data_IF_667600726484
#
_entry.id   IF_667600726484
#
_cell.length_a   1.000
_cell.length_b   1.000
_cell.length_c   1.000
_cell.angle_alpha   90.00
_cell.angle_beta   90.00
_cell.angle_gamma   90.00
#
_symmetry.space_group_name_H-M   'P 1'
#
loop_
_entity.id
_entity.type
_entity.pdbx_description
1 polymer ?
#
# COMPACT_ATOMS: atom_id res chain seq x y z
N UNK A 1 -33.07 -0.43 -21.77
CA UNK A 1 -33.50 -0.73 -20.99
C UNK A 1 -33.59 -2.21 -20.70
N UNK A 2 -32.43 -2.55 -19.71
CA UNK A 2 -31.89 -4.20 -19.30
C UNK A 2 -33.33 -4.65 -18.75
N UNK A 3 -33.45 -5.69 -19.20
CA UNK A 3 -34.36 -7.17 -19.05
C UNK A 3 -33.94 -7.81 -18.12
N UNK A 4 -34.35 -8.53 -17.51
CA UNK A 4 -33.70 -9.91 -16.89
C UNK A 4 -33.61 -10.74 -18.03
N UNK A 5 -32.19 -11.53 -17.35
CA UNK A 5 -31.21 -12.08 -18.65
C UNK A 5 -30.65 -11.47 -19.41
N UNK A 6 -30.49 -9.91 -19.85
CA UNK A 6 -29.33 -9.04 -20.83
C UNK A 6 -28.18 -8.88 -19.41
N UNK A 7 -27.01 -9.18 -20.82
CA UNK A 7 -25.71 -8.92 -19.92
C UNK A 7 -25.32 -7.72 -20.10
N UNK A 8 -25.19 -6.66 -19.20
CA UNK A 8 -24.77 -4.83 -18.64
C UNK A 8 -23.43 -4.99 -18.66
N UNK A 9 -22.46 -3.99 -19.45
CA UNK A 9 -21.41 -4.35 -19.22
C UNK A 9 -21.11 -2.45 -18.90
N UNK A 10 -19.85 -1.88 -17.88
CA UNK A 10 -19.58 -0.43 -18.22
C UNK A 10 -18.98 -0.38 -19.13
N UNK A 11 -18.74 0.80 -20.40
CA UNK A 11 -18.20 1.14 -21.18
C UNK A 11 -16.69 1.35 -21.32
N UNK A 12 -16.56 2.00 -19.98
CA UNK A 12 -15.34 2.70 -19.46
C UNK A 12 -14.61 1.52 -18.39
N UNK A 13 -15.03 0.48 -17.95
CA UNK A 13 -14.27 -0.72 -17.21
C UNK A 13 -14.75 -1.72 -17.73
N UNK A 14 -14.91 -2.18 -18.56
CA UNK A 14 -14.92 -3.76 -20.11
C UNK A 14 -13.78 -4.33 -19.60
N UNK A 15 -12.67 -3.98 -19.91
CA UNK A 15 -11.28 -4.26 -19.61
C UNK A 15 -11.01 -4.97 -18.04
N UNK A 16 -11.66 -4.20 -16.89
CA UNK A 16 -11.42 -4.39 -15.73
C UNK A 16 -12.77 -5.83 -15.42
N UNK A 17 -13.33 -5.70 -16.23
CA UNK A 17 -14.29 -7.17 -16.34
C UNK A 17 -15.92 -6.39 -15.48
N UNK A 18 -16.05 -5.08 -15.99
CA UNK A 18 -17.15 -4.62 -15.20
C UNK A 18 -18.58 -4.81 -15.92
N UNK A 19 -18.75 -5.96 -15.97
CA UNK A 19 -20.36 -6.75 -16.34
C UNK A 19 -20.33 -7.87 -15.65
N UNK A 20 -21.98 -8.27 -16.16
CA UNK A 20 -22.55 -8.93 -15.16
C UNK A 20 -24.35 -8.86 -16.05
N UNK A 21 -24.83 -10.27 -15.67
CA UNK A 21 -26.41 -10.73 -15.90
C UNK A 21 -27.12 -9.70 -15.13
N UNK A 22 -27.97 -8.67 -16.19
CA UNK A 22 -29.16 -8.52 -15.31
C UNK A 22 -30.14 -9.40 -14.43
N UNK A 23 -30.54 -9.48 -13.24
CA UNK A 23 -31.20 -10.29 -12.51
C UNK A 23 -32.84 -9.89 -12.84
N UNK A 24 -33.06 -8.76 -12.86
CA UNK A 24 -33.95 -7.72 -12.69
C UNK A 24 -34.25 -6.95 -13.64
N UNK A 25 -35.77 -6.79 -14.09
CA UNK A 25 -35.78 -5.55 -15.17
C UNK A 25 -35.40 -3.87 -14.36
N UNK A 26 -34.71 -3.06 -15.23
CA UNK A 26 -34.82 -1.94 -14.80
C UNK A 26 -33.65 -1.04 -15.36
N UNK A 27 -32.75 0.11 -14.87
CA UNK A 27 -32.25 1.23 -15.15
C UNK A 27 -30.77 1.13 -15.27
N UNK A 28 -30.12 1.48 -16.45
CA UNK A 28 -28.56 1.49 -16.17
C UNK A 28 -28.69 2.59 -16.87
N UNK A 29 -27.23 3.51 -16.12
CA UNK A 29 -26.74 4.79 -16.44
C UNK A 29 -26.13 4.88 -18.04
N UNK A 30 -26.14 6.15 -18.40
CA UNK A 30 -26.00 6.15 -20.11
C UNK A 30 -24.01 5.51 -20.34
N UNK A 31 -23.67 5.20 -19.28
CA UNK A 31 -22.07 4.50 -19.16
C UNK A 31 -21.99 3.12 -19.17
N UNK A 32 -23.27 2.50 -19.02
CA UNK A 32 -23.53 1.03 -19.51
C UNK A 32 -24.11 0.75 -21.21
N UNK A 33 -23.63 -0.28 -21.16
CA UNK A 33 -24.15 -0.53 -22.85
C UNK A 33 -25.20 -2.48 -22.22
N UNK A 34 -26.08 -2.69 -22.77
CA UNK A 34 -27.08 -3.62 -22.95
C UNK A 34 -27.06 -4.71 -24.01
N UNK A 35 -26.01 -5.56 -23.64
CA UNK A 35 -26.16 -7.69 -24.91
C UNK A 35 -27.29 -7.91 -24.11
N UNK A 36 -28.46 -8.12 -24.93
CA UNK A 36 -29.75 -9.37 -25.21
C UNK A 36 -29.20 -10.22 -26.03
N UNK A 37 -28.63 -11.47 -25.16
CA UNK A 37 -28.18 -12.71 -26.16
C UNK A 37 -29.60 -13.12 -26.81
N UNK A 38 -29.05 -14.21 -28.07
CA UNK A 38 -29.67 -14.17 -28.98
C UNK A 38 -30.24 -15.71 -28.05
N UNK A 39 -31.44 -16.34 -28.60
CA UNK A 39 -31.78 -17.97 -28.49
C UNK A 39 -30.93 -18.58 -28.91
N UNK A 40 -30.27 -19.39 -27.99
CA UNK A 40 -29.71 -20.68 -28.17
C UNK A 40 -28.14 -20.30 -27.09
N UNK A 41 -28.62 -19.14 -26.26
CA UNK A 41 -26.94 -18.04 -26.05
C UNK A 41 -27.25 -18.29 -24.30
N UNK A 42 -26.38 -18.79 -23.76
CA UNK A 42 -26.41 -18.40 -21.97
C UNK A 42 -25.65 -16.90 -21.97
N UNK A 43 -26.19 -16.11 -21.29
CA UNK A 43 -26.14 -14.77 -20.52
C UNK A 43 -24.43 -15.33 -19.67
N UNK A 44 -24.47 -16.05 -18.66
CA UNK A 44 -23.96 -16.23 -17.89
C UNK A 44 -21.92 -17.06 -18.54
N UNK A 45 -22.05 -17.37 -19.41
CA UNK A 45 -21.20 -18.36 -20.35
C UNK A 45 -20.85 -17.00 -20.98
N UNK A 46 -21.20 -16.16 -21.59
CA UNK A 46 -20.72 -14.99 -22.50
C UNK A 46 -20.44 -14.15 -21.35
N UNK A 47 -20.71 -13.72 -19.78
CA UNK A 47 -20.12 -12.94 -18.85
C UNK A 47 -18.53 -13.60 -18.62
N UNK A 48 -18.74 -14.98 -18.84
CA UNK A 48 -16.92 -15.30 -18.53
C UNK A 48 -16.54 -15.07 -19.61
N UNK A 49 -17.16 -15.96 -20.81
CA UNK A 49 -16.27 -15.78 -22.40
C UNK A 49 -15.53 -13.75 -22.26
N UNK A 50 -16.12 -12.65 -22.19
CA UNK A 50 -16.16 -11.62 -22.05
C UNK A 50 -15.23 -10.78 -20.83
N UNK A 51 -15.16 -11.74 -19.94
CA UNK A 51 -13.69 -11.60 -18.62
C UNK A 51 -12.85 -12.63 -18.89
N UNK A 52 -12.46 -13.29 -19.89
CA UNK A 52 -11.32 -13.85 -20.38
C UNK A 52 -10.10 -13.05 -20.78
N UNK A 53 -9.27 -13.58 -20.37
CA UNK A 53 -8.32 -12.51 -21.06
C UNK A 53 -8.01 -13.00 -22.82
N UNK A 54 -8.46 -14.25 -23.35
CA UNK A 54 -8.30 -13.82 -24.62
C UNK A 54 -8.81 -12.70 -24.74
N UNK A 55 -10.31 -12.82 -24.47
CA UNK A 55 -11.37 -11.95 -24.97
C UNK A 55 -10.97 -10.21 -25.23
N UNK A 56 -10.33 -10.18 -23.62
CA UNK A 56 -9.98 -8.58 -23.82
C UNK A 56 -8.46 -8.32 -24.34
N UNK A 57 -7.73 -9.54 -24.64
CA UNK A 57 -6.57 -9.38 -25.49
C UNK A 57 -7.25 -8.97 -27.12
N UNK A 58 -7.92 -9.75 -27.39
CA UNK A 58 -8.98 -9.26 -28.80
C UNK A 58 -9.35 -8.33 -28.98
N UNK A 59 -10.17 -7.69 -27.34
CA UNK A 59 -10.46 -6.19 -27.71
C UNK A 59 -9.93 -5.42 -27.63
N UNK A 60 -8.58 -5.49 -27.16
CA UNK A 60 -7.49 -4.35 -26.63
C UNK A 60 -7.29 -4.78 -28.45
N UNK A 61 -6.45 -5.21 -29.02
CA UNK A 61 -5.71 -5.56 -30.21
C UNK A 61 -6.82 -4.92 -31.56
N UNK A 62 -8.29 -4.81 -31.24
CA UNK A 62 -9.05 -4.13 -31.93
C UNK A 62 -9.56 -2.62 -31.90
N UNK A 63 -9.12 -2.15 -30.69
CA UNK A 63 -9.66 -0.84 -30.47
C UNK A 63 -8.59 0.09 -31.02
N UNK A 64 -9.42 1.03 -31.96
CA UNK A 64 -8.90 2.25 -32.74
C UNK A 64 -8.82 3.29 -31.72
N UNK A 65 -7.59 3.65 -31.53
CA UNK A 65 -7.83 5.30 -30.21
C UNK A 65 -6.14 5.84 -30.86
N UNK A 66 -6.62 7.19 -30.42
CA UNK A 66 -4.84 7.47 -30.32
C UNK A 66 -4.09 7.65 -29.40
N UNK A 67 -3.08 7.13 -29.71
CA UNK A 67 -2.34 6.38 -28.96
C UNK A 67 -2.54 4.55 -28.79
N UNK A 68 -2.76 3.83 -29.65
CA UNK A 68 -2.76 2.42 -29.46
C UNK A 68 -1.40 2.08 -30.40
N UNK A 69 -0.57 2.42 -29.25
CA UNK A 69 1.12 1.63 -29.87
C UNK A 69 2.08 1.99 -29.16
N UNK A 70 1.82 2.06 -27.84
CA UNK A 70 2.50 2.41 -26.34
C UNK A 70 2.76 1.29 -25.51
N UNK A 71 4.15 0.80 -25.04
CA UNK A 71 3.85 0.04 -23.81
C UNK A 71 4.06 1.17 -22.23
N UNK A 72 3.93 2.06 -22.72
CA UNK A 72 3.90 3.03 -21.69
C UNK A 72 2.70 4.21 -21.63
N UNK A 73 1.21 3.98 -22.70
CA UNK A 73 0.72 4.99 -23.38
C UNK A 73 -0.54 4.54 -22.57
N UNK A 74 -0.85 5.55 -21.74
CA UNK A 74 -2.24 5.30 -21.74
C UNK A 74 -3.59 5.75 -22.18
N UNK A 75 -4.60 4.89 -22.46
CA UNK A 75 -6.05 5.36 -23.64
C UNK A 75 -6.09 6.00 -22.87
N UNK A 76 -6.83 6.98 -23.79
CA UNK A 76 -7.56 8.52 -23.33
C UNK A 76 -8.68 8.56 -23.83
N UNK A 77 -9.12 6.92 -24.74
CA UNK A 77 -10.65 6.63 -25.00
C UNK A 77 -10.57 5.54 -24.24
N UNK A 78 -11.27 5.91 -23.21
CA UNK A 78 -12.34 5.19 -21.57
C UNK A 78 -13.05 4.31 -22.43
N UNK A 79 -13.68 4.68 -23.70
CA UNK A 79 -14.97 3.97 -23.86
C UNK A 79 -14.38 3.09 -24.92
N UNK A 80 -15.19 1.58 -25.05
CA UNK A 80 -15.10 0.91 -26.02
C UNK A 80 -16.60 0.86 -26.94
N UNK A 81 -16.20 1.34 -28.25
CA UNK A 81 -17.53 1.11 -28.91
C UNK A 81 -18.15 -0.08 -28.89
N UNK A 82 -19.42 -0.39 -28.81
CA UNK A 82 -20.24 -1.77 -29.29
C UNK A 82 -20.14 -2.07 -31.09
N UNK A 83 -19.54 -1.19 -31.42
CA UNK A 83 -18.65 -1.60 -32.65
C UNK A 83 -17.47 -2.66 -32.48
N UNK A 84 -16.60 -2.50 -32.17
CA UNK A 84 -15.26 -3.27 -31.62
C UNK A 84 -16.14 -4.36 -31.37
N UNK A 85 -16.82 -5.05 -30.27
CA UNK A 85 -17.43 -6.07 -29.95
C UNK A 85 -17.73 -7.05 -30.97
N UNK A 86 -18.55 -6.36 -31.93
CA UNK A 86 -19.25 -7.19 -33.36
C UNK A 86 -18.05 -7.66 -34.23
N UNK A 87 -16.35 -7.16 -34.01
CA UNK A 87 -15.66 -7.92 -34.85
C UNK A 87 -14.78 -8.98 -34.34
N UNK A 88 -15.69 -9.27 -33.39
CA UNK A 88 -14.61 -10.57 -32.07
C UNK A 88 -14.92 -11.53 -32.84
N UNK A 89 -14.74 -12.89 -33.26
CA UNK A 89 -14.97 -14.18 -33.92
C UNK A 89 -14.89 -14.47 -32.32
N UNK A 90 -16.31 -15.53 -32.27
CA UNK A 90 -16.48 -15.78 -30.42
C UNK A 90 -16.66 -17.29 -30.90
N UNK A 91 -15.54 -18.08 -30.04
CA UNK A 91 -16.22 -20.00 -29.56
C UNK A 91 -17.63 -19.57 -28.73
N UNK A 92 -18.69 -20.11 -29.89
CA UNK A 92 -19.88 -20.73 -29.31
C UNK A 92 -20.90 -21.94 -29.17
N UNK A 93 -20.24 -22.77 -28.14
CA UNK A 93 -20.91 -24.11 -27.99
C UNK A 93 -22.16 -24.21 -28.03
N UNK A 94 -22.67 -25.61 -27.98
CA UNK A 94 -24.08 -25.82 -27.40
C UNK A 94 -24.57 -25.26 -26.63
N UNK A 95 -25.77 -24.94 -26.27
CA UNK A 95 -26.32 -24.39 -25.41
C UNK A 95 -26.03 -25.38 -24.04
N UNK A 96 -26.07 -26.34 -24.15
CA UNK A 96 -25.87 -27.26 -23.21
C UNK A 96 -24.70 -27.50 -22.58
N UNK A 97 -23.41 -27.25 -23.57
CA UNK A 97 -22.09 -27.15 -23.16
C UNK A 97 -22.07 -25.63 -22.53
N UNK A 98 -22.20 -24.56 -22.94
CA UNK A 98 -22.23 -23.40 -22.74
C UNK A 98 -22.78 -23.42 -20.95
N UNK A 99 -23.96 -24.04 -20.72
CA UNK A 99 -24.60 -23.87 -19.15
C UNK A 99 -23.46 -25.08 -18.34
N UNK A 100 -22.93 -25.74 -18.87
CA UNK A 100 -21.86 -26.69 -17.93
C UNK A 100 -20.85 -26.22 -18.07
N UNK A 101 -20.21 -25.39 -18.73
CA UNK A 101 -19.33 -24.26 -18.65
C UNK A 101 -19.22 -23.26 -17.27
N UNK A 102 -20.48 -22.37 -17.43
CA UNK A 102 -21.10 -21.33 -16.70
C UNK A 102 -20.91 -21.71 -15.53
N UNK A 103 -21.97 -23.34 -15.40
CA UNK A 103 -22.18 -23.97 -13.62
C UNK A 103 -21.07 -24.30 -13.37
N UNK A 104 -19.99 -24.99 -13.86
CA UNK A 104 -18.60 -24.88 -13.21
C UNK A 104 -17.44 -23.46 -12.90
N UNK A 105 -17.78 -22.58 -14.04
CA UNK A 105 -17.13 -21.47 -13.62
C UNK A 105 -17.84 -20.71 -12.34
N UNK A 106 -18.70 -20.52 -12.50
CA UNK A 106 -19.17 -19.96 -11.13
C UNK A 106 -18.91 -20.59 -10.06
N UNK A 107 -18.68 -21.56 -10.42
CA UNK A 107 -18.62 -22.11 -8.73
C UNK A 107 -17.25 -22.67 -7.84
N UNK A 108 -16.27 -22.22 -9.14
CA UNK A 108 -15.27 -22.32 -8.90
C UNK A 108 -14.78 -20.88 -8.84
N UNK A 109 -14.93 -19.74 -9.89
CA UNK A 109 -14.19 -18.61 -9.13
C UNK A 109 -14.85 -18.32 -8.21
N UNK A 110 -16.41 -18.29 -7.44
CA UNK A 110 -17.16 -18.67 -6.30
C UNK A 110 -16.28 -18.42 -4.55
N UNK A 111 -15.85 -19.99 -5.12
CA UNK A 111 -14.91 -20.69 -4.13
C UNK A 111 -13.08 -19.56 -4.57
N UNK A 112 -12.84 -19.47 -5.31
CA UNK A 112 -11.37 -18.89 -5.20
C UNK A 112 -12.10 -17.21 -4.58
N UNK A 113 -13.10 -16.85 -5.15
CA UNK A 113 -13.35 -15.06 -4.73
C UNK A 113 -13.40 -15.24 -3.09
N UNK A 114 -13.85 -16.06 -2.14
CA UNK A 114 -14.22 -16.51 -0.66
C UNK A 114 -13.18 -16.51 -0.29
N UNK A 115 -11.74 -16.95 -1.01
CA UNK A 115 -10.90 -17.26 -0.50
C UNK A 115 -9.67 -16.54 -0.42
N UNK A 116 -10.02 -15.07 -1.69
CA UNK A 116 -9.36 -14.06 -1.57
C UNK A 116 -9.86 -13.63 -0.75
N UNK A 117 -11.15 -13.03 0.00
CA UNK A 117 -11.98 -12.36 0.95
C UNK A 117 -11.52 -12.74 2.28
N UNK A 118 -11.33 -14.32 2.62
CA UNK A 118 -10.51 -14.84 3.90
C UNK A 118 -9.26 -14.25 4.26
N UNK A 119 -8.26 -14.61 2.82
CA UNK A 119 -7.03 -13.70 3.03
C UNK A 119 -6.67 -12.39 3.20
N UNK A 120 -8.03 -11.51 2.41
CA UNK A 120 -7.71 -9.86 2.59
C UNK A 120 -8.24 -9.81 4.06
N UNK A 121 -9.53 -10.45 4.91
CA UNK A 121 -9.73 -10.20 5.93
C UNK A 121 -8.11 -10.38 6.86
N UNK A 122 -7.69 -11.21 6.90
CA UNK A 122 -6.62 -12.10 7.55
C UNK A 122 -5.64 -11.35 7.59
N UNK A 123 -5.01 -10.45 6.23
CA UNK A 123 -4.40 -9.04 6.73
C UNK A 123 -4.25 -8.13 7.29
N UNK A 124 -5.92 -7.84 6.87
CA UNK A 124 -6.68 -6.42 7.87
C UNK A 124 -6.19 -6.91 9.64
N UNK A 125 -6.44 -7.79 10.02
CA UNK A 125 -6.32 -8.62 11.53
C UNK A 125 -4.84 -8.36 11.43
N UNK A 126 -3.65 -8.62 10.83
CA UNK A 126 -2.38 -9.28 11.04
C UNK A 126 -1.84 -7.39 11.09
N UNK A 127 -2.31 -6.83 10.53
CA UNK A 127 -1.95 -4.69 10.46
C UNK A 127 -2.62 -4.41 11.94
N UNK A 128 -3.52 -5.06 12.69
CA UNK A 128 -4.12 -4.47 13.53
C UNK A 128 -3.59 -5.20 15.01
N UNK A 129 -2.95 -6.78 15.02
CA UNK A 129 -1.96 -7.22 15.68
C UNK A 129 -0.78 -6.46 15.55
N UNK A 130 -0.12 -6.21 14.71
CA UNK A 130 1.17 -5.56 14.91
C UNK A 130 1.25 -4.24 15.67
N UNK A 131 0.42 -3.09 14.93
CA UNK A 131 -0.22 -2.07 16.02
C UNK A 131 -0.50 -2.39 17.43
N UNK A 132 -1.28 -3.28 17.58
CA UNK A 132 -1.19 -3.88 19.23
C UNK A 132 -0.16 -4.41 19.69
N UNK A 133 0.75 -5.04 19.23
CA UNK A 133 1.86 -5.57 19.57
C UNK A 133 3.06 -4.49 19.81
N UNK A 134 3.10 -3.69 18.77
CA UNK A 134 3.95 -2.10 18.91
C UNK A 134 3.40 -1.14 20.80
N UNK A 135 1.88 -0.89 20.27
CA UNK A 135 1.75 0.01 21.26
C UNK A 135 1.40 -0.64 23.23
N UNK A 136 1.08 -1.90 22.89
CA UNK A 136 1.76 -2.87 24.40
C UNK A 136 3.06 -2.62 24.75
N UNK A 137 3.93 -2.56 23.90
CA UNK A 137 4.97 -2.95 24.20
C UNK A 137 5.68 -1.35 24.69
N UNK A 138 5.32 -0.34 24.30
CA UNK A 138 5.81 0.89 24.37
C UNK A 138 4.72 1.75 25.70
N UNK A 139 3.58 1.01 25.78
CA UNK A 139 2.73 1.80 26.83
C UNK A 139 3.03 0.94 28.32
N UNK A 140 3.25 -0.67 28.36
CA UNK A 140 3.08 -1.45 29.24
C UNK A 140 4.08 -2.29 29.58
N UNK A 141 5.23 -1.87 28.70
CA UNK A 141 6.60 -2.56 28.68
C UNK A 141 6.04 -4.04 28.41
N UNK A 142 7.37 -4.99 28.88
CA UNK A 142 7.03 -6.68 28.44
C UNK A 142 7.16 -6.68 29.44
N UNK A 143 7.22 -7.13 30.87
CA UNK A 143 6.91 -7.03 32.08
C UNK A 143 5.39 -7.33 32.34
N UNK A 144 4.15 -8.02 32.47
CA UNK A 144 3.05 -8.20 33.14
C UNK A 144 3.17 -7.66 34.67
N UNK A 145 4.18 -7.58 35.30
CA UNK A 145 3.52 -7.63 36.41
C UNK A 145 4.45 -6.74 37.40
N UNK A 146 4.74 -5.36 36.12
CA UNK A 146 5.16 -4.42 36.05
C UNK A 146 4.21 -3.49 36.38
N UNK A 147 3.98 -2.57 37.59
CA UNK A 147 2.56 -1.62 37.64
C UNK A 147 2.83 -0.60 37.34
N UNK A 148 1.76 0.21 37.01
CA UNK A 148 1.74 1.43 36.33
C UNK A 148 1.70 2.40 37.35
N UNK A 149 2.32 3.83 36.86
CA UNK A 149 2.39 5.01 37.65
C UNK A 149 1.57 6.02 36.49
N UNK A 150 1.03 6.67 37.25
CA UNK A 150 0.74 8.60 36.57
C UNK A 150 1.84 8.53 35.90
N UNK A 151 1.88 9.76 34.79
CA UNK A 151 2.51 10.27 34.47
C UNK A 151 2.08 11.96 34.28
N UNK A 152 0.53 12.08 34.43
CA UNK A 152 0.23 13.54 34.39
C UNK A 152 0.33 13.52 33.11
N UNK A 153 0.90 13.32 31.63
CA UNK A 153 0.35 13.57 30.48
C UNK A 153 -0.90 12.91 29.81
N UNK A 154 -1.52 13.61 29.00
CA UNK A 154 -2.91 13.59 28.78
C UNK A 154 -2.57 12.71 27.20
N UNK A 155 -1.08 12.52 26.73
CA UNK A 155 -1.07 11.89 25.73
C UNK A 155 -0.56 10.03 26.03
N UNK A 156 0.29 10.30 27.39
CA UNK A 156 0.41 8.95 27.69
C UNK A 156 0.39 9.04 29.28
N UNK A 157 -1.41 8.52 29.28
CA UNK A 157 -2.01 9.05 31.02
C UNK A 157 -1.18 8.13 31.91
N UNK A 158 -0.40 6.94 31.53
CA UNK A 158 0.02 5.53 32.40
C UNK A 158 1.12 4.93 31.68
N UNK A 159 2.83 4.61 32.46
CA UNK A 159 3.78 3.94 32.16
C UNK A 159 3.90 3.29 33.35
N UNK A 160 5.10 2.06 32.99
CA UNK A 160 5.54 0.75 34.13
C UNK A 160 6.24 1.67 35.04
N UNK A 161 6.49 1.57 36.45
CA UNK A 161 6.90 1.99 37.47
C UNK A 161 8.04 2.46 36.76
N UNK A 162 9.04 3.30 37.20
CA UNK A 162 10.36 3.49 37.06
C UNK A 162 10.65 4.29 35.45
N UNK A 163 9.67 4.11 34.62
CA UNK A 163 9.34 4.94 32.97
C UNK A 163 9.25 6.04 33.23
N UNK A 164 9.70 7.10 32.58
CA UNK A 164 9.17 8.49 32.42
C UNK A 164 8.68 8.96 31.22
N UNK A 165 7.75 9.84 30.79
CA UNK A 165 7.01 10.72 29.78
C UNK A 165 7.96 11.89 29.71
N UNK A 166 8.80 11.83 28.25
CA UNK A 166 9.67 12.88 28.25
C UNK A 166 8.98 13.42 26.74
N UNK A 167 9.13 15.13 26.85
CA UNK A 167 9.44 15.87 25.73
C UNK A 167 10.76 15.76 25.01
N UNK A 168 10.43 14.87 23.50
CA UNK A 168 11.52 14.85 22.64
C UNK A 168 13.38 15.54 22.62
N UNK A 169 12.57 16.64 22.59
CA UNK A 169 14.16 17.63 22.75
C UNK A 169 15.38 17.06 23.85
N UNK A 170 14.18 16.48 24.67
CA UNK A 170 15.32 16.12 26.16
C UNK A 170 16.49 14.83 25.81
N UNK A 171 15.73 14.33 24.90
CA UNK A 171 16.88 13.10 24.50
C UNK A 171 17.57 13.37 23.29
N UNK A 172 16.97 14.48 22.36
CA UNK A 172 17.69 15.07 21.02
C UNK A 172 18.84 15.57 21.40
N UNK A 173 20.26 14.95 20.76
CA UNK A 173 21.20 15.95 20.86
C UNK A 173 21.91 16.30 19.25
N UNK A 174 20.93 16.39 18.00
CA UNK A 174 20.72 17.31 17.05
C UNK A 174 19.35 16.87 16.57
N UNK A 175 19.88 18.19 15.62
CA UNK A 175 18.52 18.51 14.87
C UNK A 175 17.41 18.82 15.98
N UNK A 176 15.73 18.96 15.04
CA UNK A 176 15.59 19.04 13.82
C UNK A 176 16.37 19.98 13.06
N UNK A 177 16.94 19.06 12.12
CA UNK A 177 17.23 19.93 10.49
C UNK A 177 16.25 19.60 9.56
N UNK A 178 15.95 20.28 8.51
CA UNK A 178 15.48 20.50 7.41
C UNK A 178 16.52 20.21 6.31
N UNK A 179 16.03 19.18 5.36
CA UNK A 179 17.07 18.98 4.07
C UNK A 179 16.72 20.50 3.59
N UNK A 180 17.03 20.06 2.13
CA UNK A 180 16.56 20.98 1.33
C UNK A 180 16.15 20.38 -0.28
N UNK A 181 15.33 21.47 -1.10
CA UNK A 181 15.28 20.68 -2.74
C UNK A 181 15.83 21.27 -3.26
N UNK A 182 17.27 20.64 -4.22
CA UNK A 182 18.16 21.43 -4.69
C UNK A 182 17.63 20.51 -6.38
N UNK A 183 18.65 21.47 -7.38
CA UNK A 183 18.16 21.34 -8.49
C UNK A 183 17.80 20.11 -9.35
N UNK A 184 17.55 19.19 -10.24
CA UNK A 184 18.09 18.10 -10.67
C UNK A 184 19.33 18.23 -11.20
N UNK A 185 19.98 16.93 -11.15
CA UNK A 185 21.56 16.74 -11.96
C UNK A 185 21.40 15.56 -12.96
N UNK A 186 22.60 15.90 -13.52
CA UNK A 186 22.92 14.45 -13.80
C UNK A 186 23.18 13.23 -13.36
N UNK A 187 23.23 12.31 -14.28
CA UNK A 187 23.26 10.86 -13.78
C UNK A 187 24.88 11.02 -13.12
N UNK A 188 25.03 10.67 -11.52
CA UNK A 188 25.84 10.44 -10.91
C UNK A 188 27.15 11.50 -9.73
N UNK A 189 25.91 12.24 -9.83
CA UNK A 189 26.48 13.92 -9.46
C UNK A 189 26.50 13.57 -7.25
N UNK A 190 25.18 13.45 -7.30
CA UNK A 190 24.49 13.53 -5.70
C UNK A 190 23.13 12.81 -5.45
N UNK A 191 23.53 12.15 -4.57
CA UNK A 191 22.10 11.09 -4.14
C UNK A 191 20.93 12.13 -2.84
N UNK A 192 19.85 12.42 -3.76
CA UNK A 192 18.95 13.06 -2.86
C UNK A 192 17.81 11.85 -2.81
N UNK A 193 17.16 11.56 -1.30
CA UNK A 193 15.96 10.69 -0.96
C UNK A 193 15.00 11.51 -1.76
N UNK A 194 13.67 10.29 -1.49
CA UNK A 194 12.18 11.38 -1.16
C UNK A 194 11.92 10.75 -0.46
N UNK A 195 10.06 11.63 -0.54
CA UNK A 195 9.60 11.04 0.86
C UNK A 195 9.60 9.63 1.40
N UNK A 196 9.48 8.83 0.43
CA UNK A 196 9.02 7.35 -0.30
C UNK A 196 10.24 6.69 0.51
N UNK A 197 11.25 7.15 0.77
CA UNK A 197 12.27 6.57 1.34
C UNK A 197 11.93 5.79 2.81
N UNK A 198 11.24 6.35 3.60
CA UNK A 198 10.67 6.10 5.11
C UNK A 198 9.68 5.21 4.77
N UNK A 199 10.04 3.76 4.68
CA UNK A 199 8.93 2.29 5.12
C UNK A 199 9.64 1.94 6.40
N UNK A 200 8.43 1.53 6.96
CA UNK A 200 8.40 0.42 8.28
C UNK A 200 9.36 0.80 9.04
N UNK A 201 9.80 2.14 9.28
CA UNK A 201 11.19 2.39 10.47
C UNK A 201 12.18 2.15 9.83
N UNK A 202 12.27 2.36 8.38
CA UNK A 202 13.91 2.49 7.86
C UNK A 202 13.88 3.06 6.73
N UNK A 203 14.80 3.41 6.36
CA UNK A 203 15.10 4.81 5.55
C UNK A 203 16.11 4.01 3.85
N UNK A 204 14.68 3.45 3.19
CA UNK A 204 15.24 2.43 1.87
C UNK A 204 16.30 3.81 0.91
N UNK A 205 17.30 2.65 -0.04
CA UNK A 205 18.18 3.24 -0.77
C UNK A 205 17.66 2.57 -2.21
N UNK A 206 16.63 2.49 -2.55
CA UNK A 206 15.68 1.89 -3.79
C UNK A 206 15.80 2.78 -4.69
N UNK A 207 16.00 2.46 -6.05
CA UNK A 207 16.37 3.82 -7.05
C UNK A 207 14.94 4.59 -7.31
N UNK A 208 13.48 3.69 -7.13
CA UNK A 208 12.45 4.30 -6.90
C UNK A 208 12.33 5.60 -6.32
N UNK A 209 13.13 6.04 -5.35
CA UNK A 209 13.32 6.72 -3.85
C UNK A 209 14.26 7.61 -4.09
N UNK A 210 15.01 7.23 -4.88
CA UNK A 210 16.34 8.02 -5.14
C UNK A 210 16.25 9.16 -6.17
N UNK A 211 17.07 10.36 -6.36
CA UNK A 211 17.15 11.24 -7.27
C UNK A 211 18.53 11.50 -7.14
N UNK A 212 19.03 11.82 -8.64
CA UNK A 212 20.06 12.92 -8.57
C UNK A 212 19.72 13.76 -9.08
N UNK A 213 20.88 14.73 -7.77
CA UNK A 213 20.97 16.47 -7.80
C UNK A 213 22.32 16.65 -8.04
N UNK A 214 22.28 18.03 -8.73
CA UNK A 214 23.28 19.01 -8.66
C UNK A 214 24.13 19.22 -7.41
N UNK A 215 25.23 18.61 -7.17
CA UNK A 215 25.64 19.12 -5.89
C UNK A 215 26.62 20.80 -5.70
N UNK A 216 26.85 21.40 -6.57
CA UNK A 216 26.72 22.88 -6.90
C UNK A 216 25.78 23.82 -6.34
N UNK A 217 24.59 23.31 -6.58
CA UNK A 217 23.30 23.92 -5.95
C UNK A 217 23.40 23.91 -4.72
N UNK A 218 24.10 23.31 -3.70
CA UNK A 218 24.03 22.73 -2.71
C UNK A 218 25.09 24.18 -1.21
N UNK A 219 24.39 24.59 -0.60
CA UNK A 219 25.28 25.62 0.11
C UNK A 219 26.36 24.62 1.16
N UNK A 220 25.85 23.53 0.99
CA UNK A 220 26.61 22.38 2.40
C UNK A 220 26.58 21.28 1.81
N UNK A 221 27.09 19.94 1.00
CA UNK A 221 26.84 18.85 1.23
C UNK A 221 26.63 18.26 2.68
N UNK A 222 27.89 18.24 3.21
CA UNK A 222 28.37 17.61 4.35
C UNK A 222 27.19 18.19 5.62
N UNK A 223 26.91 19.15 5.68
CA UNK A 223 25.40 19.53 6.53
C UNK A 223 24.45 18.48 6.09
N UNK A 224 24.45 17.98 5.11
CA UNK A 224 23.09 17.47 4.52
C UNK A 224 23.46 16.13 4.49
N UNK A 225 24.38 15.66 4.43
CA UNK A 225 24.91 14.24 4.39
C UNK A 225 24.48 12.87 5.54
N UNK A 226 23.73 12.40 5.00
CA UNK A 226 23.08 11.14 6.33
C UNK A 226 24.61 10.27 6.43
N UNK A 227 24.50 9.73 7.57
CA UNK A 227 25.24 9.21 8.31
C UNK A 227 23.75 7.54 9.04
N UNK A 228 24.77 6.42 9.12
CA UNK A 228 24.15 5.42 9.92
C UNK A 228 23.93 5.82 11.33
N UNK A 229 22.90 5.66 12.08
CA UNK A 229 21.98 6.16 13.25
C UNK A 229 21.56 7.73 13.13
N UNK A 230 21.73 8.49 11.81
CA UNK A 230 20.48 9.63 11.51
C UNK A 230 18.95 8.98 12.25
N UNK A 231 18.36 9.95 11.73
CA UNK A 231 16.65 9.47 12.25
C UNK A 231 16.17 10.44 11.25
N UNK A 232 15.19 9.91 10.46
CA UNK A 232 14.63 10.54 9.23
C UNK A 232 12.86 11.02 9.72
N UNK A 233 12.41 12.05 9.58
CA UNK A 233 10.81 12.41 9.94
C UNK A 233 10.13 12.76 8.64
N UNK A 234 8.80 12.38 8.39
CA UNK A 234 8.12 12.87 7.19
C UNK A 234 8.02 14.49 7.56
N UNK A 235 8.44 15.44 7.06
CA UNK A 235 7.88 16.73 7.85
C UNK A 235 6.73 17.24 7.07
N UNK A 236 6.53 16.98 5.95
CA UNK A 236 5.19 17.04 5.55
C UNK A 236 4.79 16.05 3.76
N UNK A 237 3.28 16.25 4.00
CA UNK A 237 2.49 15.07 3.21
C UNK A 237 1.24 15.49 3.02
N UNK A 238 0.49 15.32 1.79
CA UNK A 238 -0.89 15.13 1.85
C UNK A 238 -1.65 14.48 2.87
N UNK A 239 -0.94 13.06 2.92
CA UNK A 239 -1.86 11.91 4.06
C UNK A 239 -1.20 12.83 5.49
N UNK A 240 -2.15 13.09 6.30
CA UNK A 240 -1.37 13.21 7.84
C UNK A 240 -0.58 12.05 8.75
N UNK A 241 -1.10 10.61 7.96
CA UNK A 241 -0.89 9.50 8.51
C UNK A 241 0.20 9.49 7.81
N UNK A 242 0.67 9.87 7.37
CA UNK A 242 2.02 9.90 6.83
C UNK A 242 3.03 10.64 7.11
N UNK A 243 2.41 11.87 7.61
CA UNK A 243 3.05 13.12 8.56
C UNK A 243 3.96 12.65 9.85
N UNK A 244 5.37 12.68 10.32
CA UNK A 244 6.25 12.63 11.02
C UNK A 244 6.70 10.95 11.13
N UNK A 245 6.42 10.52 10.19
CA UNK A 245 6.74 8.84 10.56
C UNK A 245 8.06 9.09 10.16
N UNK A 246 8.83 8.54 11.19
CA UNK A 246 10.13 8.05 11.52
C UNK A 246 10.88 6.65 10.92
N UNK A 247 12.22 6.92 10.00
CA UNK A 247 12.93 5.56 9.45
C UNK A 247 14.50 6.02 10.41
N UNK A 248 14.84 5.21 10.60
CA UNK A 248 16.58 4.56 10.90
C UNK A 248 17.08 4.64 9.61
N UNK A 249 18.14 5.69 9.78
CA UNK A 249 19.27 5.37 8.62
C UNK A 249 20.17 4.51 9.29
N UNK A 250 19.78 3.10 7.85
CA UNK A 250 21.37 2.12 8.37
C UNK A 250 22.51 2.33 7.77
N UNK A 251 23.83 1.29 8.04
CA UNK A 251 24.97 1.20 8.23
C UNK A 251 24.88 1.17 6.50
N UNK A 252 24.65 0.71 5.68
CA UNK A 252 24.34 0.89 4.26
C UNK A 252 24.92 2.19 3.78
N UNK A 253 24.15 3.11 4.47
CA UNK A 253 24.67 4.53 3.92
C UNK A 253 25.68 5.22 4.70
N UNK A 254 26.83 4.03 4.74
CA UNK A 254 28.11 4.69 5.43
C UNK A 254 29.44 4.63 3.99
N UNK A 255 28.56 3.66 3.17
CA UNK A 255 29.57 3.65 1.22
C UNK A 255 29.18 4.18 0.57
N UNK A 256 27.65 5.14 0.62
CA UNK A 256 27.91 6.13 -0.55
C UNK A 256 27.15 7.58 0.18
N UNK A 257 27.31 8.51 -0.61
CA UNK A 257 26.91 9.87 0.07
C UNK A 257 25.27 10.01 -0.38
N UNK A 258 24.01 9.90 0.36
CA UNK A 258 23.46 10.60 0.60
C UNK A 258 22.57 11.70 1.12
N UNK A 259 21.94 12.65 0.67
CA UNK A 259 21.48 13.90 0.90
C UNK A 259 19.64 13.55 1.53
N UNK A 260 18.82 14.43 1.98
CA UNK A 260 17.59 14.61 1.87
C UNK A 260 17.02 15.87 1.52
N UNK A 261 15.25 16.02 1.04
CA UNK A 261 14.95 16.99 0.53
C UNK A 261 14.33 17.91 1.88
N UNK A 262 13.75 18.97 1.44
CA UNK A 262 12.90 19.77 2.40
C UNK A 262 11.84 19.09 3.04
N UNK A 263 11.27 18.30 2.51
CA UNK A 263 10.54 17.31 3.37
C UNK A 263 10.79 16.52 3.96
N UNK A 264 11.39 15.79 4.56
CA UNK A 264 12.53 15.11 5.74
C UNK A 264 12.90 16.22 6.79
N UNK A 265 13.08 15.66 7.91
CA UNK A 265 13.63 16.51 9.09
C UNK A 265 14.54 15.60 9.46
N UNK A 266 15.99 15.06 9.43
CA UNK A 266 17.06 14.70 10.52
C UNK A 266 17.23 15.48 11.64
N UNK A 267 17.34 14.24 12.82
CA UNK A 267 17.48 14.34 14.11
C UNK A 267 18.79 13.27 14.71
N UNK A 268 19.51 13.28 15.50
CA UNK A 268 19.98 12.08 16.54
C UNK A 268 19.80 12.26 18.00
N UNK A 269 19.17 10.77 18.51
CA UNK A 269 19.32 10.97 19.98
C UNK A 269 20.34 10.84 20.52
N UNK A 270 20.06 11.38 21.72
CA UNK A 270 21.31 11.08 22.88
C UNK A 270 21.35 9.51 23.59
N UNK A 271 22.89 9.35 24.17
CA UNK A 271 22.48 8.15 24.62
C UNK A 271 21.53 7.59 25.73
N UNK A 272 21.19 8.69 26.28
CA UNK A 272 19.47 7.96 27.06
C UNK A 272 18.44 7.31 26.64
N UNK A 273 18.83 7.05 25.38
CA UNK A 273 17.67 6.90 24.13
C UNK A 273 18.38 5.73 23.06
N UNK A 274 17.93 4.61 22.58
CA UNK A 274 18.03 4.43 21.49
C UNK A 274 17.21 4.36 20.23
N UNK A 275 18.37 4.73 19.48
CA UNK A 275 17.86 5.45 17.64
C UNK A 275 16.43 4.75 17.03
N UNK A 276 16.68 3.20 17.38
CA UNK A 276 15.77 2.17 17.35
C UNK A 276 14.16 2.21 18.14
N UNK A 277 14.86 2.14 19.24
CA UNK A 277 13.47 2.41 20.39
C UNK A 277 12.92 4.00 19.84
N UNK A 278 13.14 5.03 19.18
CA UNK A 278 12.83 6.34 19.11
C UNK A 278 12.08 6.10 17.78
N UNK A 279 12.41 5.00 17.15
CA UNK A 279 11.75 5.06 15.82
C UNK A 279 10.51 4.48 16.22
N UNK A 280 10.82 3.26 17.16
CA UNK A 280 9.19 2.69 17.93
C UNK A 280 8.56 3.98 18.14
N UNK A 281 8.80 3.81 18.82
CA UNK A 281 8.18 5.25 19.81
C UNK A 281 7.41 6.28 19.17
N UNK A 282 8.22 6.95 18.10
CA UNK A 282 7.91 8.12 17.40
C UNK A 282 6.71 7.42 16.39
N UNK A 283 6.79 6.00 15.78
CA UNK A 283 5.85 5.39 15.13
C UNK A 283 4.15 5.08 15.77
N UNK A 284 4.07 4.91 17.23
CA UNK A 284 3.94 4.53 17.89
C UNK A 284 1.66 5.09 17.86
N UNK A 285 1.05 4.89 18.05
CA UNK A 285 -0.42 5.13 18.03
C UNK A 285 -0.24 6.89 19.29
N UNK A 286 0.29 6.17 20.58
CA UNK A 286 0.09 7.95 21.25
C UNK A 286 0.97 8.63 20.90
N UNK A 287 1.97 8.74 20.08
CA UNK A 287 2.73 9.72 19.30
C UNK A 287 2.26 10.07 18.14
N UNK A 288 1.69 8.78 17.51
CA UNK A 288 0.82 9.12 15.88
C UNK A 288 -0.46 10.18 16.48
N UNK A 289 -1.50 9.55 17.44
CA UNK A 289 -2.23 11.20 17.65
C UNK A 289 -1.74 12.42 18.01
N UNK A 290 -0.74 12.84 18.89
CA UNK A 290 -0.34 14.06 19.33
C UNK A 290 -0.15 14.94 17.99
N UNK A 291 0.88 13.92 16.80
CA UNK A 291 1.19 14.46 15.67
C UNK A 291 -0.31 15.17 14.89
N UNK A 292 -1.06 14.01 14.54
CA UNK A 292 -2.34 14.21 14.18
C UNK A 292 -3.05 15.22 14.82
N UNK A 293 -3.54 15.56 16.36
CA UNK A 293 -3.62 16.71 16.95
C UNK A 293 -2.79 18.19 16.39
N UNK A 294 -1.86 18.46 16.03
CA UNK A 294 -0.56 19.19 15.63
C UNK A 294 -0.97 19.75 14.36
N UNK A 295 -1.13 18.88 13.67
CA UNK A 295 -0.64 18.89 12.12
C UNK A 295 -1.07 19.64 11.21
N UNK A 296 -0.92 20.94 10.65
CA UNK A 296 -1.25 21.77 10.56
C UNK A 296 -2.00 22.07 8.38
N UNK A 297 -2.88 22.01 8.49
CA UNK A 297 -3.21 21.69 6.61
C UNK A 297 -2.91 23.35 6.24
N UNK A 298 -1.41 23.27 5.25
CA UNK A 298 -1.49 24.29 3.80
C UNK A 298 -1.51 23.78 3.09
N UNK A 299 -2.51 24.34 2.05
CA UNK A 299 -2.96 23.93 0.78
C UNK A 299 -3.05 22.63 0.36
N UNK A 300 -3.69 21.89 1.23
CA UNK A 300 -3.87 20.55 0.74
C UNK A 300 -2.50 19.55 1.10
N UNK A 301 -1.58 19.83 1.92
CA UNK A 301 -0.14 19.31 2.73
C UNK A 301 -0.56 19.46 4.39
N UNK A 302 -0.09 18.10 4.68
CA UNK A 302 -0.02 18.54 6.73
C UNK A 302 1.62 18.65 6.80
N UNK A 303 1.76 19.53 8.02
CA UNK A 303 3.42 19.71 8.15
C UNK A 303 3.59 19.54 9.32
N UNK A 304 4.52 19.61 9.75
CA UNK A 304 5.25 19.35 11.24
C UNK A 304 6.35 20.46 11.20
N UNK A 305 6.61 21.12 11.99
CA UNK A 305 8.03 22.14 12.49
C UNK A 305 8.77 21.34 13.04
N UNK A 306 10.37 21.80 13.48
CA UNK A 306 10.91 20.94 14.11
C UNK A 306 10.53 21.72 15.08
N UNK A 307 9.55 22.51 15.92
CA UNK A 307 9.36 23.20 17.14
C UNK A 307 8.07 21.65 17.81
N UNK A 308 7.16 21.53 16.75
CA UNK A 308 6.11 20.01 16.86
C UNK A 308 7.06 19.04 17.10
N UNK A 309 7.88 18.67 16.34
CA UNK A 309 9.51 17.27 16.58
C UNK A 309 9.60 17.21 18.20
N UNK A 310 10.40 18.56 18.61
CA UNK A 310 10.51 18.90 19.77
C UNK A 310 9.84 18.70 20.63
N UNK A 311 8.17 19.18 20.88
CA UNK A 311 7.23 18.56 21.46
C UNK A 311 6.61 17.53 22.10
N UNK A 312 7.18 16.52 20.98
CA UNK A 312 6.49 15.20 21.06
C UNK A 312 6.77 14.53 22.42
N UNK A 313 6.15 13.62 22.83
CA UNK A 313 6.34 13.40 24.28
C UNK A 313 6.40 11.59 24.22
N UNK A 314 7.49 11.23 24.69
CA UNK A 314 7.86 9.46 24.20
C UNK A 314 7.45 9.21 25.63
N UNK A 315 8.07 7.46 25.67
CA UNK A 315 8.26 6.99 27.25
C UNK A 315 9.61 7.08 26.67
N UNK A 316 10.45 7.20 27.93
CA UNK A 316 11.45 6.44 28.24
C UNK A 316 12.19 5.65 29.33
N UNK A 317 12.14 4.50 29.05
CA UNK A 317 12.44 2.86 30.10
C UNK A 317 13.80 3.72 30.49
N UNK A 318 14.13 2.99 30.96
CA UNK A 318 15.66 2.18 31.29
C UNK A 318 16.47 1.61 30.32
N UNK A 319 17.77 1.41 29.70
CA UNK A 319 18.34 1.36 28.68
C UNK A 319 18.18 -0.23 28.43
N UNK A 320 18.21 -1.12 29.49
CA UNK A 320 17.89 -2.42 29.35
C UNK A 320 16.70 -3.13 28.80
N UNK A 321 15.73 -2.05 28.98
CA UNK A 321 14.36 -2.34 28.55
C UNK A 321 14.03 -1.96 27.31
N UNK A 322 14.68 -0.44 27.23
CA UNK A 322 14.67 -0.61 25.61
C UNK A 322 15.29 -1.25 24.25
N UNK A 323 16.36 -2.10 24.84
CA UNK A 323 16.97 -2.91 24.00
C UNK A 323 16.09 -4.29 23.99
N UNK A 324 15.58 -4.66 25.23
CA UNK A 324 14.49 -5.91 25.11
C UNK A 324 13.29 -5.55 24.51
N UNK A 325 12.37 -4.45 24.38
CA UNK A 325 11.56 -3.95 23.86
C UNK A 325 11.49 -3.47 22.29
N UNK A 326 12.88 -3.45 22.04
CA UNK A 326 13.38 -3.39 20.72
C UNK A 326 13.32 -4.70 19.89
N UNK A 327 14.49 -5.64 20.59
CA UNK A 327 14.73 -7.11 20.50
C UNK A 327 13.41 -7.86 19.93
N UNK A 328 12.26 -7.59 21.01
CA UNK A 328 10.65 -8.05 21.02
C UNK A 328 9.96 -7.87 20.11
N UNK A 329 9.92 -6.24 19.92
CA UNK A 329 9.39 -5.79 18.32
C UNK A 329 10.17 -5.89 17.35
N UNK A 330 10.83 -6.13 17.30
CA UNK A 330 12.04 -6.81 15.69
C UNK A 330 11.30 -7.90 15.37
N UNK A 331 11.64 -8.82 16.69
CA UNK A 331 10.87 -10.35 16.36
C UNK A 331 9.49 -10.66 16.05
N UNK A 332 8.47 -10.21 16.90
CA UNK A 332 7.13 -9.70 16.52
C UNK A 332 6.41 -9.05 15.35
N UNK A 333 7.36 -8.28 15.11
CA UNK A 333 6.61 -7.71 13.72
C UNK A 333 7.19 -8.59 12.47
N UNK A 334 8.59 -9.22 12.66
CA UNK A 334 9.14 -9.79 11.37
C UNK A 334 8.59 -10.75 10.75
N UNK A 335 7.72 -11.43 11.84
CA UNK A 335 7.04 -12.82 12.06
C UNK A 335 5.70 -12.20 11.36
N UNK A 336 4.96 -11.81 12.07
CA UNK A 336 4.03 -10.77 11.23
C UNK A 336 4.01 -9.97 9.66
N UNK A 337 4.71 -9.52 9.45
CA UNK A 337 5.01 -8.92 7.68
C UNK A 337 5.24 -10.13 7.36
N UNK A 338 6.41 -11.33 7.50
CA UNK A 338 5.93 -12.39 6.83
C UNK A 338 4.48 -13.38 6.22
N UNK A 339 3.98 -13.13 7.51
CA UNK A 339 2.39 -13.58 7.40
C UNK A 339 1.78 -12.71 6.08
N UNK A 340 1.99 -11.70 6.18
CA UNK A 340 1.21 -10.22 5.62
C UNK A 340 1.88 -10.55 3.99
N UNK A 341 3.26 -10.73 3.83
CA UNK A 341 3.87 -10.97 2.66
C UNK A 341 3.56 -12.12 1.87
N UNK A 342 3.15 -13.58 3.02
CA UNK A 342 2.49 -14.60 2.19
C UNK A 342 1.27 -14.43 1.43
N UNK A 343 0.40 -14.00 2.85
CA UNK A 343 -0.99 -14.18 2.24
C UNK A 343 -1.34 -12.89 1.22
N UNK A 344 -0.22 -11.69 1.05
CA UNK A 344 -0.61 -10.87 -0.41
C UNK A 344 -0.32 -12.06 -1.52
N UNK A 345 0.94 -12.38 -1.66
CA UNK A 345 1.27 -13.30 -2.33
C UNK A 345 0.21 -14.67 -2.94
N UNK A 346 -0.33 -15.01 -1.98
CA UNK A 346 -1.42 -15.50 -2.47
C UNK A 346 -2.76 -14.93 -2.92
N UNK A 347 -3.13 -14.31 -2.36
CA UNK A 347 -3.99 -13.05 -3.01
C UNK A 347 -3.94 -13.38 -4.58
N UNK A 348 -2.72 -12.56 -4.96
CA UNK A 348 -2.23 -12.60 -6.10
C UNK A 348 -2.43 -13.88 -7.04
N UNK A 349 -1.74 -14.49 -6.74
CA UNK A 349 -1.63 -15.68 -7.29
C UNK A 349 -3.24 -16.89 -7.46
N UNK A 350 -4.06 -16.42 -6.60
CA UNK A 350 -5.49 -16.71 -6.85
C UNK A 350 -5.88 -15.67 -7.32
N UNK A 351 -6.24 -14.48 -7.62
CA UNK A 351 -6.64 -13.56 -8.77
C UNK A 351 -6.01 -14.15 -10.21
N UNK A 352 -4.74 -14.60 -10.60
CA UNK A 352 -4.00 -15.59 -11.55
C UNK A 352 -4.77 -16.12 -11.77
N UNK A 353 -4.70 -17.14 -11.19
CA UNK A 353 -5.79 -18.66 -11.35
C UNK A 353 -6.65 -18.20 -11.54
N UNK A 354 -7.83 -17.73 -11.04
CA UNK A 354 -9.05 -17.37 -11.19
C UNK A 354 -9.18 -16.81 -12.96
N UNK A 355 -7.99 -16.02 -13.10
CA UNK A 355 -8.10 -14.97 -14.68
C UNK A 355 -7.59 -16.45 -15.71
N UNK A 356 -6.61 -17.41 -15.25
CA UNK A 356 -6.43 -18.34 -16.02
C UNK A 356 -7.12 -19.70 -16.24
N UNK A 357 -8.10 -19.73 -15.42
CA UNK A 357 -9.03 -20.86 -15.40
C UNK A 357 -10.26 -20.26 -16.18
N UNK A 358 -10.91 -19.36 -16.14
CA UNK A 358 -12.01 -18.75 -16.85
C UNK A 358 -11.02 -18.71 -18.42
N UNK A 359 -10.40 -18.31 -18.97
CA UNK A 359 -9.60 -18.35 -20.17
C UNK A 359 -9.70 -19.99 -20.52
N UNK A 360 -9.16 -20.85 -19.89
CA UNK A 360 -9.35 -22.26 -20.43
C UNK A 360 -9.78 -22.57 -20.47
N UNK A 361 -11.13 -22.52 -19.40
CA UNK A 361 -12.61 -23.24 -19.60
C UNK A 361 -13.30 -22.71 -21.13
N UNK A 362 -12.91 -21.59 -21.01
CA UNK A 362 -13.74 -21.13 -22.43
C UNK A 362 -13.17 -21.20 -23.79
N UNK A 363 -12.08 -21.11 -24.09
CA UNK A 363 -11.20 -21.66 -24.64
C UNK A 363 -11.48 -23.45 -24.96
N UNK A 364 -11.56 -23.76 -24.14
CA UNK A 364 -11.95 -25.36 -24.32
C UNK A 364 -10.87 -26.26 -24.18
N UNK A 365 -10.09 -25.45 -23.88
CA UNK A 365 -8.43 -25.61 -23.12
C UNK A 365 -8.81 -26.89 -21.89
N UNK A 366 -10.13 -26.89 -21.03
CA UNK A 366 -10.21 -27.94 -20.08
C UNK A 366 -11.72 -27.95 -20.82
N UNK A 367 -11.97 -30.02 -20.58
CA UNK A 367 -13.48 -30.07 -21.29
C UNK A 367 -13.59 -30.42 -19.59
N UNK A 368 -14.75 -29.23 -19.35
CA UNK A 368 -15.53 -29.38 -18.23
C UNK A 368 -17.09 -30.94 -17.85
N UNK A 369 -16.81 -31.53 -19.23
CA UNK A 369 -18.10 -32.60 -19.13
C UNK A 369 -17.30 -33.45 -18.59
N UNK A 370 -15.85 -33.89 -18.16
CA UNK A 370 -15.07 -34.79 -17.21
C UNK A 370 -14.79 -34.15 -16.23
N UNK A 371 -15.40 -33.13 -15.45
CA UNK A 371 -15.33 -32.53 -14.50
C UNK A 371 -16.31 -32.53 -13.59
N UNK A 372 -17.78 -33.04 -14.06
CA UNK A 372 -18.85 -33.27 -13.06
C UNK A 372 -19.76 -34.38 -12.92
#
# INVERSE_FOLDING_TARGET
MPRKGDVVFNKMKIRSGAMGVAHEDGLVTYHYEVLRPREGMNPRYIVHLMKSSWFTSELIARERGISAGGEHGGIRTTEVPFTVLRTIDVLLPEIHEQRAIADYLDRETARIDTLIEEQQQLVKMLHMRRRAVVDAALSQGLDSEAGLSETGNPWIPELPCGWKAVRAKRVLVFGPANGVSPLAGDSDDLKSLSLGAIRDGRVSMAPEVTKFVDRSSLASTEALRLHPGDILLVRGNGNVDLVARAGLVGPEFAAEEYIYPDLLIRIRVSSSMLSEFFVWACNASATRAQVQAQARTAVGTFKVSGGDVRSLVLPLPPMHEQRAIVAHLDEQTSKIDSLITESERFIDLARERRSALITATVTGQIDVRELV
#
